data_IF_142130966647
#
_entry.id   IF_142130966647
#
_cell.length_a   1.000
_cell.length_b   1.000
_cell.length_c   1.000
_cell.angle_alpha   90.00
_cell.angle_beta   90.00
_cell.angle_gamma   90.00
#
_symmetry.space_group_name_H-M   'P 1'
#
loop_
_entity.id
_entity.type
_entity.pdbx_description
1 polymer ?
#
# COMPACT_ATOMS: atom_id res chain seq x y z
N UNK A 1 -22.92 7.96 -4.91
CA UNK A 1 -23.94 7.38 -3.27
C UNK A 1 -23.22 6.64 -1.93
N UNK A 2 -22.48 5.60 -2.24
CA UNK A 2 -21.48 4.46 -1.19
C UNK A 2 -20.24 5.57 -1.16
N UNK A 3 -20.02 6.51 -1.88
CA UNK A 3 -18.36 7.07 -1.64
C UNK A 3 -18.93 8.55 -0.36
N UNK A 4 -20.18 8.74 -0.61
CA UNK A 4 -20.74 9.96 0.75
C UNK A 4 -21.47 9.12 1.66
N UNK A 5 -21.65 8.23 1.41
CA UNK A 5 -22.31 7.19 2.87
C UNK A 5 -20.84 7.15 4.19
N UNK A 6 -19.72 6.58 3.34
CA UNK A 6 -18.64 6.19 4.04
C UNK A 6 -17.71 7.14 4.53
N UNK A 7 -18.53 8.55 4.12
CA UNK A 7 -17.34 9.78 5.04
C UNK A 7 -18.73 10.11 6.28
N UNK A 8 -19.67 9.75 6.31
CA UNK A 8 -20.87 10.23 7.29
C UNK A 8 -20.11 9.69 8.55
N UNK A 9 -20.05 8.19 8.60
CA UNK A 9 -19.95 7.14 9.49
C UNK A 9 -18.99 6.11 9.03
N UNK A 10 -17.31 6.76 10.40
CA UNK A 10 -16.59 5.31 10.35
C UNK A 10 -17.08 3.89 10.72
N UNK A 11 -18.13 3.83 11.31
CA UNK A 11 -18.77 2.64 11.93
C UNK A 11 -19.26 1.76 10.93
N UNK A 12 -20.24 2.69 9.96
CA UNK A 12 -20.49 1.75 9.23
C UNK A 12 -19.72 1.27 8.04
N UNK A 13 -18.77 2.06 7.70
CA UNK A 13 -17.43 1.07 6.92
C UNK A 13 -16.90 -0.09 7.26
N UNK A 14 -16.55 0.15 8.58
CA UNK A 14 -16.37 -1.24 9.42
C UNK A 14 -17.64 -2.69 9.01
N UNK A 15 -18.73 -2.16 8.95
CA UNK A 15 -19.77 -2.64 8.77
C UNK A 15 -19.72 -3.79 7.33
N UNK A 16 -19.39 -2.74 5.91
CA UNK A 16 -19.42 -2.98 4.81
C UNK A 16 -17.77 -3.62 4.32
N UNK A 17 -17.19 -3.43 5.13
CA UNK A 17 -15.57 -3.82 5.10
C UNK A 17 -15.41 -5.77 4.35
N UNK A 18 -16.29 -6.29 5.75
CA UNK A 18 -16.22 -7.54 4.86
C UNK A 18 -16.76 -8.02 3.63
N UNK A 19 -17.85 -7.50 3.41
CA UNK A 19 -18.66 -7.63 1.68
C UNK A 19 -18.01 -6.72 0.92
N UNK A 20 -17.54 -5.39 1.09
CA UNK A 20 -16.07 -4.82 0.00
C UNK A 20 -15.45 -5.83 -0.18
N UNK A 21 -14.38 -6.45 0.94
CA UNK A 21 -13.47 -7.81 0.62
C UNK A 21 -13.90 -8.49 -0.07
N UNK A 22 -15.13 -9.13 -0.03
CA UNK A 22 -15.25 -10.26 -1.14
C UNK A 22 -15.65 -9.59 -2.64
N UNK A 23 -16.31 -8.81 -2.07
CA UNK A 23 -16.46 -7.85 -3.30
C UNK A 23 -15.15 -7.57 -4.21
N UNK A 24 -14.32 -7.00 -3.65
CA UNK A 24 -12.77 -6.36 -4.61
C UNK A 24 -11.97 -7.81 -4.57
N UNK A 25 -12.32 -8.95 -4.52
CA UNK A 25 -11.55 -10.17 -4.60
C UNK A 25 -12.46 -10.43 -5.76
N UNK A 26 -13.46 -10.29 -5.78
CA UNK A 26 -14.16 -10.69 -7.33
C UNK A 26 -13.69 -9.94 -8.45
N UNK A 27 -13.89 -8.63 -7.79
CA UNK A 27 -13.31 -7.46 -8.70
C UNK A 27 -12.06 -7.41 -9.22
N UNK A 28 -11.16 -8.17 -8.44
CA UNK A 28 -9.53 -8.14 -9.06
C UNK A 28 -9.16 -9.21 -9.60
N UNK A 29 -10.28 -10.35 -9.44
CA UNK A 29 -9.87 -11.89 -10.86
C UNK A 29 -10.83 -11.43 -12.02
N UNK A 30 -11.65 -10.59 -11.97
CA UNK A 30 -12.08 -10.59 -12.89
C UNK A 30 -11.71 -9.07 -14.18
N UNK A 31 -10.97 -8.31 -13.29
CA UNK A 31 -10.05 -7.61 -13.94
C UNK A 31 -8.81 -8.05 -14.56
N UNK A 32 -8.59 -9.11 -13.72
CA UNK A 32 -6.93 -9.66 -14.23
C UNK A 32 -7.22 -11.17 -15.78
N UNK A 33 -8.74 -11.31 -15.42
CA UNK A 33 -9.46 -11.84 -16.92
C UNK A 33 -8.82 -11.87 -18.39
N UNK A 34 -8.86 -12.89 -19.24
CA UNK A 34 -8.29 -12.30 -20.91
C UNK A 34 -9.35 -10.86 -21.05
N UNK A 35 -10.14 -10.85 -20.66
CA UNK A 35 -11.58 -9.84 -21.33
C UNK A 35 -11.82 -8.84 -20.15
N UNK A 36 -10.85 -7.97 -20.23
CA UNK A 36 -10.76 -7.19 -19.19
C UNK A 36 -11.93 -6.11 -19.51
N UNK A 37 -12.95 -5.94 -18.69
CA UNK A 37 -14.07 -4.71 -19.02
C UNK A 37 -13.46 -3.73 -18.31
N UNK A 38 -13.18 -2.45 -19.06
CA UNK A 38 -12.82 -1.33 -18.52
C UNK A 38 -12.92 -0.38 -17.65
N UNK A 39 -14.39 -0.38 -17.19
CA UNK A 39 -15.83 0.00 -16.18
C UNK A 39 -15.14 -0.63 -14.84
N UNK A 40 -14.52 -1.98 -15.16
CA UNK A 40 -14.19 -2.65 -13.31
C UNK A 40 -13.16 -1.95 -13.20
N UNK A 41 -12.10 -1.15 -14.28
CA UNK A 41 -10.46 -0.91 -13.30
C UNK A 41 -11.19 0.23 -13.03
N UNK A 42 -11.80 1.26 -13.35
CA UNK A 42 -11.78 2.65 -12.39
C UNK A 42 -12.62 2.61 -10.87
N UNK A 43 -13.91 1.28 -11.09
CA UNK A 43 -14.07 1.16 -9.99
C UNK A 43 -13.54 0.04 -8.81
N UNK A 44 -12.42 -0.67 -9.10
CA UNK A 44 -11.02 -1.58 -8.47
C UNK A 44 -10.55 -0.13 -8.01
N UNK A 45 -10.21 0.71 -8.68
CA UNK A 45 -9.57 1.72 -8.48
C UNK A 45 -10.07 2.67 -6.70
N UNK A 46 -11.25 3.07 -7.27
CA UNK A 46 -12.31 3.41 -6.25
C UNK A 46 -12.14 2.45 -4.69
N UNK A 47 -12.30 1.42 -5.07
CA UNK A 47 -12.64 0.36 -4.18
C UNK A 47 -11.33 0.08 -3.24
N UNK A 48 -10.50 -0.07 -3.57
CA UNK A 48 -8.90 -0.01 -3.21
C UNK A 48 -8.76 1.69 -1.98
N UNK A 49 -8.76 2.27 -2.84
CA UNK A 49 -8.82 3.76 -1.79
C UNK A 49 -9.96 4.09 -1.15
N UNK A 50 -10.89 3.50 -1.27
CA UNK A 50 -11.77 3.49 0.23
C UNK A 50 -10.83 2.33 1.17
N UNK A 51 -10.89 1.07 1.27
CA UNK A 51 -9.79 0.53 2.21
C UNK A 51 -8.75 0.67 2.37
N UNK A 52 -7.87 1.63 1.62
CA UNK A 52 -6.38 1.88 1.87
C UNK A 52 -6.47 2.86 2.99
N UNK A 53 -7.76 3.40 3.52
CA UNK A 53 -7.97 4.12 4.97
C UNK A 53 -8.15 3.63 5.77
N UNK A 54 -8.85 2.17 5.66
CA UNK A 54 -9.24 1.51 6.80
C UNK A 54 -8.19 0.32 6.95
N UNK A 55 -7.37 0.01 6.30
CA UNK A 55 -6.10 -1.20 6.33
C UNK A 55 -5.73 -0.90 8.06
N UNK A 56 -5.32 0.30 8.92
CA UNK A 56 -5.48 0.35 10.11
C UNK A 56 -6.43 0.00 11.40
N UNK A 57 -7.34 -0.10 10.95
CA UNK A 57 -8.70 -1.12 11.82
C UNK A 57 -9.23 -2.21 11.05
N UNK A 58 -8.77 -2.54 10.01
CA UNK A 58 -8.69 -4.13 9.54
C UNK A 58 -8.22 -5.20 10.82
N UNK A 59 -8.74 -6.31 10.99
CA UNK A 59 -8.48 -7.49 11.30
C UNK A 59 -7.11 -7.67 10.92
N UNK A 60 -6.55 -8.22 11.62
CA UNK A 60 -5.50 -8.85 11.28
C UNK A 60 -5.32 -10.11 9.54
N UNK A 61 -6.16 -10.62 9.35
CA UNK A 61 -6.51 -11.59 8.82
C UNK A 61 -7.20 -11.19 7.81
N UNK A 62 -7.80 -10.37 7.66
CA UNK A 62 -8.90 -9.70 6.75
C UNK A 62 -7.36 -8.32 6.31
N UNK A 63 -6.42 -7.40 6.64
CA UNK A 63 -5.47 -7.10 6.21
C UNK A 63 -4.19 -8.21 5.41
N UNK A 64 -3.89 -9.30 5.60
CA UNK A 64 -3.10 -10.45 5.40
C UNK A 64 -3.41 -10.58 3.46
N UNK A 65 -5.00 -10.98 3.32
CA UNK A 65 -6.14 -10.81 2.76
C UNK A 65 -5.43 -10.06 1.40
N UNK A 66 -6.03 -8.66 1.93
CA UNK A 66 -6.06 -7.42 1.24
C UNK A 66 -4.46 -7.33 0.60
N UNK A 67 -3.67 -7.01 1.49
CA UNK A 67 -2.54 -6.82 1.10
C UNK A 67 -1.84 -7.87 0.33
N UNK A 68 -1.69 -9.37 0.71
CA UNK A 68 -0.56 -10.62 0.19
C UNK A 68 -1.28 -11.17 -0.74
N UNK A 69 -2.91 -11.30 -0.67
CA UNK A 69 -3.51 -11.43 -2.07
C UNK A 69 -4.20 -11.13 -2.75
N UNK A 70 -4.68 -9.72 -2.35
CA UNK A 70 -5.27 -8.90 -3.12
C UNK A 70 -4.15 -7.95 -3.72
N UNK A 71 -3.33 -7.11 -3.38
CA UNK A 71 -2.88 -6.58 -4.04
C UNK A 71 -1.47 -6.88 -4.17
N UNK A 72 -0.58 -7.78 -3.91
CA UNK A 72 0.28 -8.65 -4.36
C UNK A 72 -0.56 -8.92 -5.71
N UNK A 73 -1.30 -10.10 -5.56
CA UNK A 73 -1.58 -10.78 -7.17
C UNK A 73 -2.53 -9.73 -8.22
N UNK A 74 -2.35 -8.28 -7.94
CA UNK A 74 -3.03 -6.88 -8.76
C UNK A 74 -2.17 -6.89 -9.47
N UNK A 75 -0.78 -6.20 -8.25
CA UNK A 75 1.00 -6.13 -8.96
C UNK A 75 1.58 -7.25 -10.01
N UNK A 76 1.03 -8.46 -9.61
CA UNK A 76 1.54 -9.60 -10.72
C UNK A 76 0.79 -10.02 -11.97
N UNK A 77 -0.43 -9.33 -11.68
CA UNK A 77 -0.84 -9.71 -13.14
C UNK A 77 -1.97 -8.38 -13.63
N UNK A 78 -2.29 -7.73 -13.14
CA UNK A 78 -2.34 -6.31 -14.02
C UNK A 78 -1.47 -6.01 -14.93
N UNK A 79 -2.31 -5.80 -16.50
CA UNK A 79 -1.53 -5.35 -17.46
C UNK A 79 -2.03 -3.39 -17.59
N UNK A 80 -2.89 -3.04 -16.95
CA UNK A 80 -3.49 -1.77 -16.77
C UNK A 80 -2.37 -0.78 -16.18
N UNK A 81 -1.93 0.23 -16.48
CA UNK A 81 -1.24 1.20 -16.11
C UNK A 81 -1.97 2.21 -15.02
N UNK A 82 -3.17 2.11 -15.00
CA UNK A 82 -3.95 3.31 -14.31
C UNK A 82 -3.91 2.40 -12.79
N UNK A 83 -4.61 1.00 -12.89
CA UNK A 83 -4.22 0.08 -11.27
C UNK A 83 -3.04 0.16 -10.75
N UNK A 84 -1.92 -0.11 -12.21
CA UNK A 84 -0.53 0.31 -11.24
C UNK A 84 -0.37 1.40 -10.48
N UNK A 85 -0.25 2.47 -11.43
CA UNK A 85 -0.13 4.00 -10.68
C UNK A 85 -1.24 4.70 -9.82
N UNK A 86 -2.09 3.54 -9.16
CA UNK A 86 -3.25 4.02 -8.11
C UNK A 86 -2.40 3.17 -6.96
N UNK A 87 -1.85 1.86 -7.31
CA UNK A 87 -1.49 0.97 -6.50
C UNK A 87 0.15 1.74 -5.81
N UNK A 88 1.27 2.27 -6.62
CA UNK A 88 2.25 2.80 -6.17
C UNK A 88 2.21 3.85 -5.23
N UNK A 89 1.01 4.82 -5.81
CA UNK A 89 0.41 6.05 -4.73
C UNK A 89 0.22 5.73 -3.82
N UNK A 90 -0.75 4.55 -3.36
CA UNK A 90 -1.11 3.85 -2.44
C UNK A 90 0.28 3.51 -1.31
N UNK A 91 1.38 2.80 -1.68
CA UNK A 91 2.44 2.12 -1.27
C UNK A 91 3.22 3.44 -0.88
N UNK A 92 3.42 4.36 -1.69
CA UNK A 92 4.21 5.78 -1.63
C UNK A 92 3.73 6.88 -0.17
N UNK A 93 1.81 6.26 0.22
CA UNK A 93 1.16 7.11 0.84
C UNK A 93 1.74 6.04 2.07
N UNK A 94 1.64 4.62 2.11
CA UNK A 94 1.82 4.13 3.53
C UNK A 94 3.29 4.25 3.83
N UNK A 95 4.24 4.42 2.82
CA UNK A 95 6.12 4.19 2.79
C UNK A 95 5.91 5.68 3.69
N UNK A 96 5.33 7.31 3.11
CA UNK A 96 5.73 8.53 3.50
C UNK A 96 4.86 8.67 5.15
N UNK A 97 3.67 7.96 5.21
CA UNK A 97 3.07 7.97 6.41
C UNK A 97 3.78 6.97 7.49
N UNK A 98 4.46 8.08 7.94
CA UNK A 98 5.53 8.18 9.55
C UNK A 98 4.17 8.86 10.10
N UNK A 99 3.35 8.19 10.79
CA UNK A 99 2.21 8.62 11.71
C UNK A 99 2.64 10.46 12.03
N UNK A 100 1.74 11.22 12.35
CA UNK A 100 1.43 12.72 12.46
C UNK A 100 1.86 12.39 13.93
N UNK A 101 3.52 12.30 14.35
CA UNK A 101 4.55 12.46 15.63
C UNK A 101 5.78 12.35 15.21
N UNK A 102 5.49 13.39 14.48
CA UNK A 102 7.46 13.84 13.94
C UNK A 102 7.71 15.74 13.68
N UNK A 103 6.77 16.41 15.07
CA UNK A 103 6.94 17.56 15.02
C UNK A 103 6.56 18.51 16.84
N UNK A 104 7.52 17.90 16.86
CA UNK A 104 7.38 18.82 18.72
C UNK A 104 6.25 18.45 19.84
N UNK A 105 6.44 17.75 20.40
CA UNK A 105 5.49 17.34 22.01
C UNK A 105 5.38 15.98 22.71
N UNK A 106 6.71 16.23 23.65
CA UNK A 106 6.02 14.97 24.71
C UNK A 106 5.93 13.40 24.61
N UNK A 107 6.67 12.76 24.77
CA UNK A 107 6.42 11.75 25.70
C UNK A 107 4.47 10.64 25.39
N UNK A 108 4.90 10.01 24.50
CA UNK A 108 3.85 8.71 24.59
C UNK A 108 4.49 7.75 24.26
N UNK A 109 5.61 6.51 24.64
CA UNK A 109 5.19 5.25 24.42
C UNK A 109 3.98 4.72 24.48
N UNK A 110 3.05 4.48 23.44
CA UNK A 110 2.36 3.53 23.08
C UNK A 110 2.68 2.95 21.69
N UNK A 111 3.17 1.83 22.43
CA UNK A 111 3.57 0.63 21.42
C UNK A 111 1.91 0.04 21.44
N UNK A 112 1.16 0.11 20.26
CA UNK A 112 -0.22 -0.43 20.42
C UNK A 112 -0.85 -0.69 19.28
N UNK A 113 -1.29 0.62 18.93
CA UNK A 113 -2.51 0.61 17.93
C UNK A 113 -2.00 2.15 16.56
N UNK A 114 -2.02 1.59 15.44
CA UNK A 114 -1.88 3.11 14.53
C UNK A 114 -0.80 2.72 13.28
N UNK A 115 -0.33 2.17 13.46
CA UNK A 115 0.70 2.17 11.83
C UNK A 115 0.70 1.06 10.94
N UNK A 116 -0.64 0.29 10.55
CA UNK A 116 -0.49 -0.68 9.45
C UNK A 116 -0.64 0.10 8.00
N UNK A 117 0.14 -0.36 7.25
CA UNK A 117 -0.02 -1.57 7.19
C UNK A 117 2.48 -1.83 7.33
N UNK A 118 2.57 -3.28 8.36
CA UNK A 118 3.37 -3.53 8.99
C UNK A 118 4.97 -3.19 8.01
N UNK A 119 6.12 -2.93 8.30
CA UNK A 119 7.27 -3.05 7.74
C UNK A 119 7.33 -4.53 6.77
N UNK A 120 6.85 -5.08 7.20
CA UNK A 120 6.99 -6.28 6.41
C UNK A 120 5.87 -6.58 4.82
N UNK A 121 4.96 -6.11 5.84
CA UNK A 121 4.07 -5.74 4.51
C UNK A 121 4.15 -4.95 3.21
N UNK A 122 4.79 -3.72 3.38
CA UNK A 122 5.36 -2.87 3.04
C UNK A 122 6.60 -3.18 1.92
N UNK A 123 7.98 -4.15 2.52
CA UNK A 123 8.42 -4.58 1.99
C UNK A 123 8.00 -5.33 0.85
N UNK A 124 7.38 -6.30 1.19
CA UNK A 124 6.84 -7.65 0.48
C UNK A 124 6.05 -6.69 -1.16
N UNK A 125 5.51 -5.65 -0.61
CA UNK A 125 5.27 -4.57 -1.94
C UNK A 125 5.56 -4.00 -2.62
N UNK A 126 6.96 -2.74 -2.47
CA UNK A 126 8.19 -2.72 -3.21
C UNK A 126 8.58 -3.84 -3.80
N UNK A 127 9.27 -5.17 -3.03
CA UNK A 127 10.27 -5.83 -3.69
C UNK A 127 9.31 -6.50 -5.24
N UNK A 128 7.70 -6.46 -5.11
CA UNK A 128 6.75 -6.60 -6.12
C UNK A 128 6.84 -5.96 -6.83
N UNK A 129 6.38 -4.15 -6.79
CA UNK A 129 6.24 -3.25 -7.50
C UNK A 129 7.29 -3.28 -8.46
N UNK A 130 9.18 -3.26 -8.01
CA UNK A 130 10.41 -3.40 -8.60
C UNK A 130 10.31 -4.55 -9.79
N UNK A 131 9.92 -5.42 -9.50
CA UNK A 131 9.91 -7.06 -10.23
C UNK A 131 9.01 -6.75 -11.63
N UNK A 132 7.86 -6.42 -11.44
CA UNK A 132 6.82 -6.10 -12.32
C UNK A 132 6.27 -4.94 -13.20
N UNK A 133 6.79 -3.67 -12.62
CA UNK A 133 7.10 -2.30 -13.05
C UNK A 133 7.67 -2.28 -13.94
N UNK A 134 9.49 -2.49 -13.98
CA UNK A 134 10.44 -2.53 -14.70
C UNK A 134 10.08 -3.14 -15.89
N UNK A 135 9.89 -4.40 -15.52
CA UNK A 135 9.29 -6.11 -16.36
C UNK A 135 8.36 -5.35 -17.26
N UNK A 136 7.19 -4.98 -17.48
CA UNK A 136 5.87 -5.10 -17.90
C UNK A 136 5.78 -3.29 -18.50
N UNK A 137 5.91 -2.29 -17.64
CA UNK A 137 6.00 -1.06 -18.59
C UNK A 137 7.37 -0.53 -18.73
N UNK A 138 7.71 -0.96 -19.50
CA UNK A 138 9.42 -0.31 -20.25
C UNK A 138 8.99 1.21 -20.67
N UNK A 139 8.00 1.12 -21.57
CA UNK A 139 7.47 2.73 -22.48
C UNK A 139 6.91 3.25 -21.04
N UNK A 140 6.42 3.28 -20.06
CA UNK A 140 5.70 4.15 -19.26
C UNK A 140 7.05 4.64 -18.52
N UNK A 141 7.68 5.51 -19.25
CA UNK A 141 8.95 6.41 -18.08
C UNK A 141 7.63 6.95 -16.86
N UNK A 142 6.85 7.52 -17.02
CA UNK A 142 6.59 8.18 -15.72
C UNK A 142 6.22 6.90 -14.96
N UNK A 143 5.57 6.01 -14.92
CA UNK A 143 5.55 5.31 -13.90
C UNK A 143 6.32 4.76 -13.55
N UNK A 144 7.92 4.44 -14.13
CA UNK A 144 9.15 4.23 -13.26
C UNK A 144 9.92 5.04 -12.78
N UNK A 145 9.45 6.61 -12.85
CA UNK A 145 10.23 7.67 -12.64
C UNK A 145 9.21 7.55 -10.78
N UNK A 146 8.16 7.70 -10.72
CA UNK A 146 7.61 7.42 -10.00
C UNK A 146 7.38 6.30 -8.70
N UNK A 147 7.84 5.29 -9.40
CA UNK A 147 8.30 4.14 -8.98
C UNK A 147 9.73 4.10 -7.88
N UNK A 148 10.74 4.84 -8.52
CA UNK A 148 11.99 5.41 -8.43
C UNK A 148 11.89 6.34 -7.42
N UNK A 149 10.99 7.03 -7.27
CA UNK A 149 10.67 8.56 -6.45
C UNK A 149 10.59 7.35 -4.91
N UNK A 150 9.93 6.67 -4.87
CA UNK A 150 9.03 6.39 -4.03
C UNK A 150 10.69 5.12 -3.37
N UNK A 151 11.37 4.55 -3.86
CA UNK A 151 12.49 3.87 -3.77
C UNK A 151 13.60 5.15 -3.07
N UNK A 152 13.54 5.77 -4.18
CA UNK A 152 15.02 7.20 -3.56
C UNK A 152 14.47 7.83 -2.04
N UNK A 153 13.46 8.02 -1.95
CA UNK A 153 12.64 8.62 -0.74
C UNK A 153 12.85 7.38 0.55
N UNK A 154 13.11 6.12 0.18
CA UNK A 154 13.23 5.08 1.23
C UNK A 154 14.87 5.49 1.09
N UNK A 155 15.52 5.04 0.47
CA UNK A 155 17.33 5.32 0.77
C UNK A 155 17.62 6.74 1.49
N UNK A 156 17.31 8.12 0.65
CA UNK A 156 17.37 9.25 1.87
C UNK A 156 16.95 9.09 3.05
N UNK A 157 16.01 8.53 3.07
CA UNK A 157 15.82 8.23 4.70
C UNK A 157 16.17 7.94 5.63
N UNK A 158 17.14 6.95 5.36
CA UNK A 158 18.32 6.51 6.03
C UNK A 158 19.68 7.02 5.90
N UNK A 159 19.97 7.36 5.05
CA UNK A 159 21.30 8.08 5.10
C UNK A 159 21.08 9.81 5.69
N UNK A 160 19.76 10.39 5.82
CA UNK A 160 19.48 11.51 6.82
C UNK A 160 20.48 11.44 8.13
N UNK A 161 21.57 12.11 8.43
CA UNK A 161 21.82 11.89 10.04
C UNK A 161 21.19 12.45 10.48
N UNK A 162 20.68 11.95 11.70
CA UNK A 162 20.08 12.05 13.00
C UNK A 162 21.36 12.51 13.75
N UNK A 163 21.76 13.27 13.48
CA UNK A 163 22.35 14.15 15.21
C UNK A 163 21.56 14.13 15.81
N UNK A 164 22.01 13.19 17.41
CA UNK A 164 21.70 12.40 18.55
C UNK A 164 21.07 11.27 17.93
N UNK A 165 21.82 10.27 19.03
CA UNK A 165 20.58 9.56 19.95
C UNK A 165 20.94 8.01 19.08
N UNK A 166 22.20 7.45 18.88
CA UNK A 166 22.28 5.88 19.29
C UNK A 166 21.78 5.37 19.02
N UNK A 167 21.88 4.30 17.73
CA UNK A 167 21.86 2.58 17.58
C UNK A 167 20.34 2.29 17.53
N UNK A 168 19.79 2.76 16.43
CA UNK A 168 18.75 1.88 15.70
C UNK A 168 19.21 1.46 14.05
N UNK A 169 20.76 1.37 13.94
CA UNK A 169 21.37 1.25 12.56
C UNK A 169 21.35 -0.13 11.89
N UNK A 170 21.12 -0.30 11.05
CA UNK A 170 20.99 -1.53 10.10
C UNK A 170 19.67 -2.19 9.95
N UNK A 171 18.68 -1.70 10.26
CA UNK A 171 17.47 -2.94 10.28
C UNK A 171 16.45 -2.74 9.42
N UNK A 172 16.45 -1.39 9.02
CA UNK A 172 15.52 -0.90 7.52
C UNK A 172 15.07 -2.05 6.18
N UNK A 173 16.98 -1.30 5.60
CA UNK A 173 16.61 -1.68 3.95
C UNK A 173 17.16 -3.45 4.30
N UNK A 174 18.06 -4.07 5.17
CA UNK A 174 18.03 -4.80 5.40
C UNK A 174 16.75 -5.99 5.70
N UNK A 175 15.38 -5.71 6.45
CA UNK A 175 14.51 -5.93 6.68
C UNK A 175 13.50 -5.78 5.32
N UNK A 176 13.96 -4.84 4.63
CA UNK A 176 13.09 -4.60 3.18
C UNK A 176 13.56 -5.72 2.26
N UNK A 177 15.27 -6.16 2.12
CA UNK A 177 15.37 -7.36 1.03
C UNK A 177 15.62 -8.75 2.03
N UNK A 178 15.57 -8.73 3.42
CA UNK A 178 15.78 -10.21 4.19
C UNK A 178 14.87 -10.72 3.88
N UNK A 179 13.45 -10.04 3.95
CA UNK A 179 12.41 -10.55 3.78
C UNK A 179 11.82 -10.83 2.17
N UNK A 180 12.66 -10.80 1.22
CA UNK A 180 12.22 -10.53 -0.16
C UNK A 180 12.56 -12.29 -0.80
N UNK A 181 13.33 -13.03 0.13
CA UNK A 181 13.17 -14.84 -0.16
C UNK A 181 11.81 -15.48 0.84
#
# INVERSE_FOLDING_TARGET
>A
MLKACCAASAAYVDRLLMPLMRVLQRMARDHVAPTPDAAIADLLIMAIDLLKARVPVMQVDTRKTFIGTILVGLIEKTTDAKVMRAIIRLVEEWVKWRGTSGAGGSGSAAAGVGTAPSLREKSILLVKLMQYVEKRFPDDLELNGHFLDIVNYVYRLQFRPHSTSKCRRSSTLSQYIQFGD
#
